data_IF_528315307987
#
_entry.id   IF_528315307987
#
_cell.length_a   1.000
_cell.length_b   1.000
_cell.length_c   1.000
_cell.angle_alpha   90.00
_cell.angle_beta   90.00
_cell.angle_gamma   90.00
#
_symmetry.space_group_name_H-M   'P 1'
#
loop_
_entity.id
_entity.type
_entity.pdbx_description
1 polymer ?
#
# COMPACT_ATOMS: atom_id res chain seq x y z
N UNK A 1 16.18 30.70 51.55
CA UNK A 1 15.85 29.62 50.86
C UNK A 1 15.07 29.12 50.12
N UNK A 2 13.61 29.92 50.69
CA UNK A 2 12.26 29.25 50.11
C UNK A 2 12.37 29.34 48.84
N UNK A 3 12.70 30.91 48.53
CA UNK A 3 12.38 30.86 46.68
C UNK A 3 13.20 29.87 46.13
N UNK A 4 14.61 29.44 46.26
CA UNK A 4 14.57 28.28 45.73
C UNK A 4 14.67 27.02 45.70
N UNK A 5 13.68 26.51 46.92
CA UNK A 5 12.71 25.40 47.03
C UNK A 5 11.29 25.88 45.79
N UNK A 6 10.83 26.44 45.84
CA UNK A 6 9.59 27.22 44.71
C UNK A 6 10.33 26.62 43.55
N UNK A 7 11.49 27.01 42.72
CA UNK A 7 11.81 27.21 41.80
C UNK A 7 12.24 25.53 41.65
N UNK A 8 12.73 24.54 42.05
CA UNK A 8 13.18 23.32 42.43
C UNK A 8 11.78 23.11 41.90
N UNK A 9 10.64 22.84 43.19
CA UNK A 9 9.16 22.42 43.06
C UNK A 9 8.74 22.79 41.52
N UNK A 10 9.00 23.79 40.88
CA UNK A 10 8.41 24.13 39.85
C UNK A 10 8.87 23.26 38.21
N UNK A 11 10.26 23.26 38.55
CA UNK A 11 11.38 22.39 37.43
C UNK A 11 10.74 20.64 37.72
N UNK A 12 10.46 20.15 38.78
CA UNK A 12 10.24 18.61 39.58
C UNK A 12 8.79 18.69 38.11
N UNK A 13 7.93 19.97 38.94
CA UNK A 13 6.21 19.55 37.89
C UNK A 13 6.42 19.44 36.12
N UNK A 14 7.29 20.50 36.32
CA UNK A 14 7.45 20.87 34.87
C UNK A 14 7.96 19.04 33.90
N UNK A 15 8.90 18.70 34.65
CA UNK A 15 9.79 17.89 34.04
C UNK A 15 8.73 16.40 34.11
N UNK A 16 7.97 16.39 35.23
CA UNK A 16 6.56 15.23 35.62
C UNK A 16 5.90 15.54 33.88
N UNK A 17 5.39 16.85 34.29
CA UNK A 17 4.61 17.24 32.90
C UNK A 17 5.23 16.76 31.92
N UNK A 18 6.06 17.00 31.25
CA UNK A 18 7.20 16.79 30.48
C UNK A 18 7.14 14.80 30.00
N UNK A 19 7.43 14.42 30.79
CA UNK A 19 7.37 13.20 31.34
C UNK A 19 6.08 11.95 30.19
N UNK A 20 4.93 13.04 31.30
CA UNK A 20 3.88 12.16 30.98
C UNK A 20 3.16 12.36 29.12
N UNK A 21 3.38 14.02 29.08
CA UNK A 21 3.01 14.41 27.53
C UNK A 21 4.12 13.49 26.59
N UNK A 22 5.67 13.27 26.73
CA UNK A 22 6.90 12.20 25.75
C UNK A 22 5.97 11.06 25.37
N UNK A 23 5.61 10.61 26.63
CA UNK A 23 5.44 8.98 26.93
C UNK A 23 3.65 8.72 26.00
N UNK A 24 3.43 9.71 26.32
CA UNK A 24 1.95 9.70 25.87
C UNK A 24 2.04 9.84 24.33
N UNK A 25 2.79 10.58 23.75
CA UNK A 25 2.98 11.03 22.52
C UNK A 25 3.74 9.75 21.57
N UNK A 26 4.78 9.63 22.26
CA UNK A 26 5.34 7.74 21.25
C UNK A 26 4.81 6.99 21.56
N UNK A 27 3.32 6.42 22.76
CA UNK A 27 2.16 5.66 22.60
C UNK A 27 1.65 5.99 21.27
N UNK A 28 0.93 7.46 20.91
CA UNK A 28 0.00 7.48 19.76
C UNK A 28 0.60 7.22 18.42
N UNK A 29 2.36 7.73 18.43
CA UNK A 29 3.23 7.65 17.05
C UNK A 29 3.25 6.18 16.77
N UNK A 30 3.70 5.12 17.90
CA UNK A 30 3.36 3.98 17.92
C UNK A 30 2.36 2.99 17.26
N UNK A 31 1.06 3.70 18.00
CA UNK A 31 -0.38 2.94 17.38
C UNK A 31 -0.75 3.45 16.25
N UNK A 32 -0.07 4.70 15.94
CA UNK A 32 -0.12 5.25 14.54
C UNK A 32 -0.01 4.42 13.01
N UNK A 33 1.48 4.11 13.61
CA UNK A 33 2.61 3.17 12.27
C UNK A 33 1.68 1.83 12.76
N UNK A 34 1.18 1.17 13.34
CA UNK A 34 0.98 -0.33 13.64
C UNK A 34 -0.34 0.35 12.73
N UNK A 35 -1.03 0.94 13.40
CA UNK A 35 -2.70 0.87 12.90
C UNK A 35 -2.59 1.20 11.00
N UNK A 36 -1.36 1.82 10.04
CA UNK A 36 -1.15 2.32 9.16
C UNK A 36 -0.52 1.26 8.41
N UNK A 37 0.17 0.54 9.05
CA UNK A 37 0.57 -1.13 8.49
C UNK A 37 -0.62 -1.53 8.59
N UNK A 38 -1.53 -2.33 9.75
CA UNK A 38 -2.91 -2.97 9.34
C UNK A 38 -4.00 -2.69 8.30
N UNK A 39 -4.21 -1.24 8.32
CA UNK A 39 -4.72 -1.02 6.93
C UNK A 39 -3.61 -1.18 5.56
N UNK A 40 -2.82 -0.44 5.53
CA UNK A 40 -2.08 -0.98 4.66
C UNK A 40 -2.20 -2.39 3.65
N UNK A 41 -1.77 -3.54 4.80
CA UNK A 41 -1.73 -4.70 4.60
C UNK A 41 -3.54 -5.25 3.72
N UNK A 42 -4.23 -4.71 4.78
CA UNK A 42 -5.43 -4.89 3.95
C UNK A 42 -6.15 -4.34 3.19
N UNK A 43 -5.94 -3.20 2.87
CA UNK A 43 -5.83 -2.60 1.85
C UNK A 43 -5.10 -2.99 0.62
N UNK A 44 -4.49 -3.44 0.80
CA UNK A 44 -3.38 -3.87 -0.51
C UNK A 44 -3.88 -5.12 -0.85
N UNK A 45 -5.07 -6.11 -0.50
CA UNK A 45 -5.34 -7.08 -1.31
C UNK A 45 -6.33 -6.46 -1.67
N UNK A 46 -7.39 -5.35 -1.49
CA UNK A 46 -8.10 -4.99 -1.97
C UNK A 46 -7.98 -4.54 -3.21
N UNK A 47 -6.79 -3.83 -3.31
CA UNK A 47 -5.88 -3.26 -4.79
C UNK A 47 -5.75 -4.29 -5.72
N UNK A 48 -4.72 -5.21 -5.22
CA UNK A 48 -4.99 -6.28 -5.89
C UNK A 48 -5.73 -7.00 -6.43
N UNK A 49 -6.85 -6.97 -5.68
CA UNK A 49 -8.15 -7.92 -6.52
C UNK A 49 -8.83 -6.47 -7.45
N UNK A 50 -8.69 -5.45 -7.23
CA UNK A 50 -9.00 -4.76 -8.33
C UNK A 50 -8.73 -4.62 -9.74
N UNK A 51 -7.21 -4.68 -9.60
CA UNK A 51 -5.98 -4.84 -10.63
C UNK A 51 -6.51 -6.42 -11.23
N UNK A 52 -6.49 -7.50 -10.38
CA UNK A 52 -7.11 -9.04 -11.34
C UNK A 52 -8.01 -9.03 -11.61
N UNK A 53 -9.73 -8.14 -11.31
CA UNK A 53 -10.78 -7.63 -11.69
C UNK A 53 -10.52 -7.09 -13.58
N UNK A 54 -9.66 -5.50 -13.76
CA UNK A 54 -9.46 -5.56 -14.47
C UNK A 54 -9.06 -5.51 -15.62
N UNK A 55 -7.90 -6.94 -14.68
CA UNK A 55 -7.11 -8.14 -15.98
C UNK A 55 -7.89 -8.95 -16.55
N UNK A 56 -9.38 -9.33 -15.53
CA UNK A 56 -10.62 -10.27 -15.89
C UNK A 56 -11.38 -9.77 -17.30
N UNK A 57 -11.65 -8.40 -16.92
CA UNK A 57 -12.38 -7.15 -17.77
C UNK A 57 -11.50 -7.53 -18.90
N UNK A 58 -10.59 -7.30 -19.46
CA UNK A 58 -9.61 -7.09 -20.84
C UNK A 58 -9.95 -8.61 -21.59
N UNK A 59 -9.76 -9.93 -20.57
CA UNK A 59 -9.98 -11.35 -21.37
C UNK A 59 -11.32 -11.25 -21.73
N UNK A 60 -12.38 -10.46 -21.32
CA UNK A 60 -13.84 -10.58 -21.81
C UNK A 60 -13.88 -10.29 -23.31
N UNK A 61 -12.78 -9.49 -23.92
CA UNK A 61 -12.96 -9.45 -25.53
C UNK A 61 -12.53 -10.15 -26.45
N UNK A 62 -12.81 -11.16 -26.52
CA UNK A 62 -12.79 -12.58 -27.56
C UNK A 62 -12.14 -12.09 -29.12
N UNK A 63 -12.71 -10.90 -29.61
CA UNK A 63 -12.16 -10.15 -30.72
C UNK A 63 -11.23 -9.27 -30.94
N UNK A 64 -10.54 -9.18 -29.71
CA UNK A 64 -9.67 -7.60 -29.57
C UNK A 64 -8.00 -8.49 -29.56
N UNK A 65 -7.24 -7.46 -30.32
CA UNK A 65 -5.91 -7.96 -30.51
C UNK A 65 -5.29 -7.14 -29.66
N UNK A 66 -5.89 -5.87 -29.25
CA UNK A 66 -5.01 -5.04 -28.28
C UNK A 66 -6.36 -4.73 -27.43
N UNK A 67 -5.78 -4.46 -26.08
CA UNK A 67 -6.71 -3.26 -25.12
C UNK A 67 -5.97 -2.85 -24.40
N UNK A 68 -6.32 -1.44 -24.16
CA UNK A 68 -5.90 -0.81 -23.17
C UNK A 68 -6.71 0.04 -21.73
N UNK A 69 -6.97 -0.92 -20.75
CA UNK A 69 -7.81 -0.18 -19.54
C UNK A 69 -6.77 0.98 -18.49
N UNK A 70 -7.28 2.00 -18.43
CA UNK A 70 -6.61 2.72 -17.59
C UNK A 70 -7.64 2.59 -16.17
N UNK A 71 -6.86 2.46 -15.05
CA UNK A 71 -7.62 2.37 -14.05
C UNK A 71 -6.94 3.25 -13.09
N UNK A 72 -8.02 4.46 -12.24
CA UNK A 72 -7.25 5.42 -11.06
C UNK A 72 -7.50 4.82 -9.84
N UNK A 73 -6.25 4.08 -9.72
CA UNK A 73 -5.96 3.62 -8.17
C UNK A 73 -5.44 4.37 -7.41
N UNK A 74 -5.66 4.08 -5.70
CA UNK A 74 -4.66 5.57 -4.61
C UNK A 74 -3.73 5.22 -4.96
N UNK A 75 -2.72 6.70 -4.83
CA UNK A 75 -1.42 6.73 -5.10
C UNK A 75 -0.72 6.12 -3.74
N UNK A 76 -1.07 6.55 -2.56
CA UNK A 76 -0.87 5.54 -1.08
C UNK A 76 -2.04 5.01 -0.37
N UNK A 77 -1.45 4.03 0.17
CA UNK A 77 -2.13 2.53 0.67
C UNK A 77 -1.37 2.78 2.47
N UNK A 78 -2.60 2.75 3.22
CA UNK A 78 -2.14 3.23 4.08
C UNK A 78 -0.52 3.86 4.69
N UNK A 79 -0.37 5.20 3.87
CA UNK A 79 0.45 6.20 4.03
C UNK A 79 1.82 5.85 3.64
N UNK A 80 1.75 4.44 2.92
CA UNK A 80 2.76 3.88 2.07
C UNK A 80 2.30 3.98 0.62
N UNK A 81 3.65 4.91 -0.05
CA UNK A 81 3.87 3.79 -1.65
C UNK A 81 4.37 2.67 -1.46
N UNK A 82 3.75 2.17 -2.76
CA UNK A 82 3.89 0.39 -3.34
C UNK A 82 4.08 0.23 -4.76
N UNK A 83 4.48 -1.02 -5.14
CA UNK A 83 4.53 -1.22 -6.50
C UNK A 83 3.49 -2.53 -6.82
N UNK A 84 2.78 -2.33 -8.25
CA UNK A 84 1.85 -3.63 -8.09
C UNK A 84 3.14 -4.18 -9.26
N UNK A 85 3.17 -5.55 -9.01
CA UNK A 85 3.42 -6.64 -10.23
C UNK A 85 2.71 -7.32 -10.76
N UNK A 86 2.70 -8.23 -11.82
CA UNK A 86 1.79 -8.89 -12.19
C UNK A 86 2.75 -10.38 -12.15
N UNK A 87 3.08 -11.26 -12.08
CA UNK A 87 3.53 -12.64 -11.82
C UNK A 87 2.67 -13.79 -12.82
N UNK A 88 3.32 -15.21 -12.72
CA UNK A 88 2.59 -15.85 -13.27
C UNK A 88 1.20 -16.59 -12.28
N UNK A 89 1.78 -16.16 -11.15
CA UNK A 89 0.81 -16.47 -9.60
C UNK A 89 -0.01 -15.81 -9.57
N UNK A 90 0.32 -14.58 -9.91
CA UNK A 90 -1.09 -13.47 -9.86
C UNK A 90 -0.69 -11.95 -9.49
N UNK A 91 -1.47 -11.16 -9.10
CA UNK A 91 -1.27 -9.42 -8.72
C UNK A 91 -0.31 -9.54 -7.26
N UNK A 92 0.77 -9.34 -7.68
CA UNK A 92 1.69 -8.89 -6.44
C UNK A 92 1.69 -7.54 -5.71
N UNK A 93 1.37 -6.80 -5.10
CA UNK A 93 1.21 -5.63 -4.33
C UNK A 93 2.70 -5.68 -3.29
N UNK A 94 3.47 -4.87 -3.06
CA UNK A 94 4.71 -4.76 -2.14
C UNK A 94 4.83 -2.98 -2.18
N UNK A 95 4.51 -2.72 -0.23
CA UNK A 95 4.52 -2.19 0.32
C UNK A 95 5.96 -1.23 0.54
N UNK A 96 6.32 0.22 0.26
CA UNK A 96 7.46 0.13 1.22
C UNK A 96 7.82 0.75 2.01
N UNK A 97 7.12 0.34 2.69
CA UNK A 97 7.33 -0.59 4.24
C UNK A 97 7.29 -1.76 4.55
N UNK A 98 7.82 -2.53 3.39
CA UNK A 98 8.08 -3.98 2.95
C UNK A 98 7.30 -5.27 3.59
N UNK A 99 5.76 -4.58 3.34
CA UNK A 99 5.30 -5.65 3.51
C UNK A 99 4.63 -6.26 1.40
N UNK A 100 4.64 -7.54 1.94
CA UNK A 100 4.22 -7.92 0.57
C UNK A 100 2.70 -8.60 0.56
N UNK A 101 1.87 -8.78 -0.60
CA UNK A 101 0.81 -9.60 -0.76
C UNK A 101 0.48 -9.99 -2.08
N UNK A 102 0.31 -11.21 -2.25
CA UNK A 102 -0.66 -11.88 -3.25
C UNK A 102 -1.53 -12.01 -3.44
N UNK A 103 -2.21 -11.69 -4.70
CA UNK A 103 -3.50 -12.02 -5.22
C UNK A 103 -3.71 -13.05 -6.50
N UNK A 104 -3.61 -14.07 -6.46
CA UNK A 104 -3.88 -15.25 -6.70
C UNK A 104 -4.80 -15.00 -7.86
N UNK A 105 -4.29 -15.02 -9.54
CA UNK A 105 -5.57 -14.89 -10.57
C UNK A 105 -5.76 -16.48 -11.03
N UNK A 106 -6.29 -17.22 -10.63
CA UNK A 106 -6.28 -18.50 -10.84
C UNK A 106 -6.91 -19.05 -12.33
N UNK A 107 -6.54 -19.62 -13.27
CA UNK A 107 -7.22 -20.04 -14.64
C UNK A 107 -6.95 -19.62 -15.70
N UNK A 108 -6.65 -17.69 -15.50
CA UNK A 108 -5.76 -17.01 -16.44
C UNK A 108 -4.34 -17.70 -17.00
N UNK A 109 -3.45 -17.75 -15.56
CA UNK A 109 -2.09 -17.94 -15.98
C UNK A 109 -1.84 -19.39 -17.01
N UNK A 110 -2.64 -20.29 -17.10
CA UNK A 110 -2.76 -20.74 -18.32
C UNK A 110 -3.10 -20.65 -19.70
N UNK A 111 -3.63 -19.54 -19.62
CA UNK A 111 -3.59 -18.95 -21.44
C UNK A 111 -3.39 -17.53 -21.52
N UNK A 112 -2.83 -16.95 -20.18
CA UNK A 112 -2.28 -15.35 -20.62
C UNK A 112 -0.57 -15.39 -19.62
N UNK A 113 0.11 -14.71 -20.57
CA UNK A 113 1.42 -14.51 -19.93
C UNK A 113 1.37 -13.47 -18.87
N UNK A 114 1.42 -12.96 -18.02
CA UNK A 114 1.19 -11.91 -16.88
C UNK A 114 2.88 -11.18 -17.12
N UNK A 115 2.71 -9.48 -16.95
CA UNK A 115 4.32 -9.50 -16.59
C UNK A 115 4.15 -8.21 -16.33
N UNK A 116 5.25 -7.41 -16.46
CA UNK A 116 5.25 -5.60 -16.08
C UNK A 116 5.31 -5.33 -14.45
N UNK A 117 5.30 -4.21 -14.34
CA UNK A 117 5.30 -3.57 -12.85
C UNK A 117 5.20 -2.42 -13.24
N UNK A 118 4.84 -1.66 -12.13
CA UNK A 118 4.76 -0.15 -11.59
C UNK A 118 4.63 0.19 -10.45
N UNK A 119 4.84 1.28 -10.17
CA UNK A 119 4.96 2.31 -8.91
C UNK A 119 4.09 3.46 -8.68
N UNK A 120 3.23 2.77 -7.77
CA UNK A 120 2.29 4.14 -6.95
C UNK A 120 2.66 5.61 -7.30
N UNK A 121 4.13 5.75 -6.87
CA UNK A 121 4.64 7.11 -6.88
C UNK A 121 4.29 7.94 -7.87
N UNK A 122 4.08 8.14 -8.83
CA UNK A 122 3.93 8.94 -10.04
C UNK A 122 3.13 8.63 -11.44
N UNK A 123 2.03 7.46 -11.06
CA UNK A 123 1.66 6.88 -12.64
C UNK A 123 0.11 6.46 -12.37
N UNK A 124 -0.62 6.67 -13.45
CA UNK A 124 -1.94 5.88 -13.47
C UNK A 124 -1.50 4.58 -13.65
N UNK A 125 -2.30 3.69 -13.29
CA UNK A 125 -1.88 2.62 -14.01
C UNK A 125 -2.26 2.04 -14.80
N UNK A 126 -1.91 1.81 -15.99
CA UNK A 126 -1.96 1.31 -17.41
C UNK A 126 -2.04 -0.17 -17.65
N UNK A 127 -3.37 -0.98 -17.74
CA UNK A 127 -3.16 -2.49 -18.05
C UNK A 127 -3.28 -2.75 -19.40
N UNK A 128 -2.34 -3.21 -20.58
CA UNK A 128 -2.68 -3.29 -21.69
C UNK A 128 -2.34 -4.63 -22.00
N UNK A 129 -2.95 -5.04 -23.27
CA UNK A 129 -3.15 -6.82 -23.42
C UNK A 129 -2.40 -6.89 -24.70
N UNK A 130 -1.85 -7.49 -25.48
CA UNK A 130 -1.35 -7.48 -26.61
C UNK A 130 -0.79 -9.70 -26.72
N UNK A 131 -1.49 -9.80 -27.97
CA UNK A 131 -1.44 -11.18 -28.17
C UNK A 131 -1.32 -12.35 -27.34
N UNK A 132 -2.27 -12.13 -26.43
CA UNK A 132 -2.18 -13.61 -24.85
C UNK A 132 -0.80 -12.70 -24.11
N UNK A 133 -0.27 -11.36 -24.02
CA UNK A 133 0.06 -10.82 -22.59
C UNK A 133 -0.43 -10.18 -22.23
N UNK A 134 -0.39 -9.68 -20.69
CA UNK A 134 -0.66 -8.77 -20.06
C UNK A 134 0.33 -8.19 -19.16
N UNK A 135 0.40 -6.82 -19.25
CA UNK A 135 1.27 -6.01 -18.59
C UNK A 135 1.03 -5.17 -18.40
N UNK A 136 1.49 -4.66 -17.22
CA UNK A 136 0.94 -3.31 -16.19
C UNK A 136 2.04 -2.22 -16.22
N UNK A 137 1.60 -1.42 -16.69
CA UNK A 137 2.90 -0.11 -16.83
C UNK A 137 2.39 1.23 -15.83
#
# INVERSE_FOLDING_TARGET
MKAQSYIIEFILMFLVSFSIFSTISFIFYNQNQSLSNRVGNSTSKLVNDVVAIECMKVISCKACYDINIKSSIPQRIGGFFYKISLTQEGVLSQLTSGSSTLTPVFNLNETFTFSGSVNSNNKKIEIQINNNKIEVK
#
